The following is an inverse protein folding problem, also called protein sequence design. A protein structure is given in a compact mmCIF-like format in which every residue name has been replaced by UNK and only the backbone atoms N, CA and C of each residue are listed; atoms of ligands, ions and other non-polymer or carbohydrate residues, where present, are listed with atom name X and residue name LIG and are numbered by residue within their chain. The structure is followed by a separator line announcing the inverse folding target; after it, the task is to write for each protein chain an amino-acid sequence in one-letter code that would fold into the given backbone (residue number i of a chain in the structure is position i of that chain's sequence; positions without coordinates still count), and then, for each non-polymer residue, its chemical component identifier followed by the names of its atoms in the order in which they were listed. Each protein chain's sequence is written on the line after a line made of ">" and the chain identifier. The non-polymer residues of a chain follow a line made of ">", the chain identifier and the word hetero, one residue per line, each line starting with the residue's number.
data_IF_449392613464
#
_entry.id   IF_449392613464
#
_cell.length_a   1.000
_cell.length_b   1.000
_cell.length_c   1.000
_cell.angle_alpha   90.00
_cell.angle_beta   90.00
_cell.angle_gamma   90.00
#
_symmetry.space_group_name_H-M   'P 1'
#
loop_
_entity.id
_entity.type
_entity.pdbx_description
1 polymer ?
#
# COMPACT_ATOMS: atom_id res chain seq x y z
N UNK A 1 4.08 -40.03 -6.76
CA UNK A 1 3.61 -38.23 -7.27
C UNK A 1 4.58 -37.08 -6.70
N UNK A 2 5.68 -36.71 -6.61
CA UNK A 2 5.81 -35.23 -6.15
C UNK A 2 6.02 -34.08 -6.95
N UNK A 3 5.49 -34.17 -8.21
CA UNK A 3 5.21 -32.79 -9.01
C UNK A 3 4.28 -31.51 -8.19
N UNK A 4 3.66 -32.19 -7.97
CA UNK A 4 1.90 -30.81 -7.08
C UNK A 4 2.95 -30.40 -6.08
N UNK A 5 4.03 -30.84 -5.81
CA UNK A 5 4.70 -29.84 -3.91
C UNK A 5 5.41 -29.37 -4.67
N UNK A 6 6.17 -29.03 -5.52
CA UNK A 6 7.46 -28.01 -6.43
C UNK A 6 6.64 -26.92 -6.74
N UNK A 7 5.82 -27.20 -7.76
CA UNK A 7 5.01 -26.20 -8.44
C UNK A 7 4.34 -24.84 -7.16
N UNK A 8 3.42 -25.67 -6.33
CA UNK A 8 2.94 -24.81 -4.96
C UNK A 8 3.83 -24.20 -4.35
N UNK A 9 5.30 -24.69 -4.47
CA UNK A 9 6.38 -24.19 -3.72
C UNK A 9 6.91 -22.70 -4.55
N UNK A 10 6.93 -23.20 -5.60
CA UNK A 10 7.70 -22.11 -6.46
C UNK A 10 6.41 -20.95 -7.05
N UNK A 11 5.22 -21.16 -7.01
CA UNK A 11 3.95 -19.81 -6.82
C UNK A 11 4.12 -19.50 -5.44
N UNK A 12 4.51 -19.82 -4.44
CA UNK A 12 4.10 -19.09 -2.89
C UNK A 12 5.59 -18.35 -3.06
N UNK A 13 6.64 -18.71 -3.79
CA UNK A 13 7.89 -17.75 -3.33
C UNK A 13 7.93 -16.73 -4.42
N UNK A 14 6.98 -16.89 -5.54
CA UNK A 14 6.64 -15.74 -6.96
C UNK A 14 5.99 -15.02 -6.30
N UNK A 15 4.60 -15.38 -5.67
CA UNK A 15 3.56 -14.49 -4.98
C UNK A 15 3.81 -13.27 -3.62
N UNK A 16 4.75 -14.28 -3.54
CA UNK A 16 5.05 -13.87 -1.49
C UNK A 16 5.13 -11.81 -1.77
N UNK A 17 5.91 -11.33 -2.64
CA UNK A 17 6.31 -10.15 -2.63
C UNK A 17 4.62 -9.46 -2.63
N UNK A 18 4.19 -9.98 -3.63
CA UNK A 18 2.72 -9.44 -3.90
C UNK A 18 1.81 -9.39 -2.67
N UNK A 19 2.17 -10.37 -2.16
CA UNK A 19 0.79 -11.00 -1.25
C UNK A 19 1.68 -9.96 0.08
N UNK A 20 2.47 -10.11 0.65
CA UNK A 20 3.43 -8.75 1.36
C UNK A 20 2.84 -7.69 1.58
N UNK A 21 2.64 -6.61 -0.12
CA UNK A 21 2.54 -5.51 -0.55
C UNK A 21 1.19 -5.22 -0.07
N UNK A 22 0.22 -6.63 -0.21
CA UNK A 22 -1.22 -6.28 -0.08
C UNK A 22 -1.67 -6.17 1.29
N UNK A 23 -1.10 -7.46 1.89
CA UNK A 23 -1.08 -7.29 3.66
C UNK A 23 -1.08 -6.27 4.40
N UNK A 24 -0.16 -5.26 4.23
CA UNK A 24 0.74 -3.99 4.69
C UNK A 24 -0.61 -2.81 4.14
N UNK A 25 -0.60 -2.72 2.85
CA UNK A 25 -1.96 -1.99 2.54
C UNK A 25 -3.28 -2.05 2.92
N UNK A 26 -3.61 -3.45 2.86
CA UNK A 26 -5.20 -3.74 4.11
C UNK A 26 -5.08 -3.34 5.51
N UNK A 27 -4.11 -4.00 5.97
CA UNK A 27 -3.77 -3.88 7.61
C UNK A 27 -3.17 -2.10 8.07
N UNK A 28 -3.24 -1.32 6.75
CA UNK A 28 -2.24 -0.39 7.32
C UNK A 28 -0.53 -0.61 8.06
N UNK A 29 -0.19 -1.61 8.42
CA UNK A 29 0.82 -1.26 9.10
C UNK A 29 1.87 -2.58 8.46
N UNK A 30 2.96 -2.49 8.42
CA UNK A 30 4.07 -2.92 8.20
C UNK A 30 3.89 -4.57 9.39
N UNK A 31 3.82 -4.39 10.59
CA UNK A 31 3.96 -5.55 11.35
C UNK A 31 2.70 -6.23 11.67
N UNK A 32 1.78 -6.19 11.04
CA UNK A 32 0.30 -6.54 11.64
C UNK A 32 0.38 -6.87 10.17
N UNK A 33 0.44 -6.81 8.86
CA UNK A 33 0.21 -7.38 7.55
C UNK A 33 1.39 -8.43 7.51
N UNK A 34 2.66 -8.36 7.95
CA UNK A 34 3.90 -9.12 7.71
C UNK A 34 3.39 -10.07 8.38
N UNK A 35 2.71 -9.94 10.17
CA UNK A 35 2.15 -11.52 10.80
C UNK A 35 0.90 -12.24 10.02
N UNK A 36 0.02 -11.36 9.84
CA UNK A 36 -0.71 -12.43 9.06
C UNK A 36 -0.31 -13.16 7.40
N UNK A 37 0.99 -12.21 6.69
CA UNK A 37 1.52 -13.49 5.90
C UNK A 37 2.39 -14.62 6.50
N UNK A 38 2.97 -14.38 7.67
CA UNK A 38 3.46 -15.19 8.32
C UNK A 38 2.71 -16.23 9.03
N UNK A 39 1.00 -16.13 9.49
CA UNK A 39 0.06 -16.93 10.24
C UNK A 39 -0.05 -17.79 8.78
N UNK A 40 0.13 -17.11 7.13
CA UNK A 40 -0.35 -17.99 6.20
C UNK A 40 0.82 -18.63 5.53
N UNK A 41 2.12 -18.58 6.07
CA UNK A 41 3.32 -19.39 5.32
C UNK A 41 3.08 -20.55 6.62
N UNK A 42 2.59 -19.77 8.41
CA UNK A 42 3.02 -21.25 9.02
C UNK A 42 1.36 -22.45 9.27
N UNK A 43 0.67 -22.21 8.61
CA UNK A 43 -0.52 -22.86 8.00
C UNK A 43 -0.28 -23.57 6.73
N UNK A 44 0.73 -23.40 5.65
CA UNK A 44 0.98 -24.13 4.58
C UNK A 44 2.53 -25.04 5.32
N UNK A 45 2.59 -24.69 5.96
CA UNK A 45 3.68 -25.75 6.28
C UNK A 45 3.32 -26.62 7.50
N UNK A 46 2.37 -25.96 8.61
CA UNK A 46 1.62 -27.37 9.10
C UNK A 46 0.84 -28.23 8.51
N UNK A 47 0.04 -27.35 8.02
CA UNK A 47 -1.44 -28.54 6.81
C UNK A 47 -0.98 -28.80 5.99
N UNK A 48 0.31 -28.60 5.31
CA UNK A 48 0.46 -28.70 3.92
C UNK A 48 0.40 -28.15 2.71
N UNK A 49 0.68 -27.74 1.89
CA UNK A 49 0.68 -26.76 0.33
C UNK A 49 -0.83 -27.66 -0.17
N UNK A 50 -1.28 -28.24 -0.12
CA UNK A 50 -2.17 -29.55 -0.64
C UNK A 50 -3.68 -28.76 -0.22
N UNK A 51 -3.56 -27.78 1.07
CA UNK A 51 -4.63 -26.84 1.37
C UNK A 51 -5.13 -25.73 0.37
N UNK A 52 -4.23 -25.57 -0.64
CA UNK A 52 -4.28 -24.80 -1.60
C UNK A 52 -5.23 -25.31 -2.81
N UNK A 53 -5.63 -26.35 -2.68
CA UNK A 53 -5.80 -27.57 -4.16
C UNK A 53 -4.96 -28.11 -5.15
N UNK A 54 -5.52 -28.65 -6.05
CA UNK A 54 -4.32 -29.45 -6.87
C UNK A 54 -4.79 -28.37 -8.42
N UNK A 55 -5.14 -27.38 -8.44
CA UNK A 55 -4.80 -26.36 -9.29
C UNK A 55 -4.79 -25.15 -8.56
N UNK A 56 -3.80 -24.82 -7.33
CA UNK A 56 -3.39 -23.65 -6.72
C UNK A 56 -2.71 -22.76 -7.66
N UNK A 57 -3.20 -21.81 -7.61
CA UNK A 57 -3.05 -20.35 -8.35
C UNK A 57 -2.44 -19.41 -7.55
N UNK A 58 -2.43 -17.63 -7.62
CA UNK A 58 -2.34 -16.70 -7.07
C UNK A 58 -3.47 -16.60 -6.34
N UNK A 59 -4.91 -16.67 -7.05
CA UNK A 59 -6.12 -15.80 -6.07
C UNK A 59 -6.53 -17.45 -5.28
N UNK A 60 -5.83 -18.86 -4.98
CA UNK A 60 -5.90 -19.85 -4.47
C UNK A 60 -5.39 -19.16 -2.64
N UNK A 61 -3.95 -18.74 -3.14
CA UNK A 61 -3.37 -18.24 -1.75
C UNK A 61 -3.80 -16.76 -1.33
N UNK A 62 -4.51 -16.44 -1.86
CA UNK A 62 -5.41 -14.57 -0.83
C UNK A 62 -6.39 -15.24 -0.85
N UNK A 63 -7.36 -16.32 -0.98
CA UNK A 63 -8.50 -16.80 -0.67
C UNK A 63 -7.84 -17.64 1.01
N UNK A 64 -7.04 -18.20 0.85
CA UNK A 64 -6.37 -18.49 2.07
C UNK A 64 -5.81 -17.92 3.16
N UNK A 65 -5.40 -16.30 2.89
CA UNK A 65 -4.86 -14.95 3.32
C UNK A 65 -6.29 -14.53 3.88
N UNK A 66 -7.50 -14.21 3.21
CA UNK A 66 -8.46 -13.79 4.21
C UNK A 66 -9.32 -14.64 4.71
N UNK A 67 -9.15 -16.13 4.61
CA UNK A 67 -9.60 -17.33 5.37
C UNK A 67 -8.92 -16.60 7.03
N UNK A 68 -7.96 -16.49 6.81
CA UNK A 68 -6.81 -16.27 8.29
C UNK A 68 -7.14 -14.94 8.93
N UNK A 69 -7.53 -14.12 7.74
CA UNK A 69 -7.59 -12.39 7.99
C UNK A 69 -8.95 -12.83 9.16
N UNK A 70 -9.99 -12.99 8.36
CA UNK A 70 -11.50 -12.78 8.95
C UNK A 70 -11.61 -13.51 10.38
N UNK A 71 -10.78 -14.63 10.05
CA UNK A 71 -10.49 -15.35 11.65
C UNK A 71 -10.29 -14.91 12.63
N UNK A 72 -9.12 -14.04 12.05
CA UNK A 72 -7.70 -13.50 13.21
C UNK A 72 -8.75 -11.90 13.28
N UNK A 73 -9.44 -11.25 12.40
CA UNK A 73 -10.24 -10.18 12.79
C UNK A 73 -11.33 -10.17 14.08
N UNK A 74 -11.94 -11.28 14.05
CA UNK A 74 -13.40 -12.07 14.87
C UNK A 74 -12.69 -12.18 15.83
N UNK A 75 -10.83 -12.54 16.51
CA UNK A 75 -10.51 -13.04 18.21
C UNK A 75 -9.98 -11.71 18.51
N UNK A 76 -9.23 -10.78 17.43
CA UNK A 76 -8.57 -9.33 17.94
C UNK A 76 -9.60 -8.38 18.21
N UNK A 77 -10.62 -8.40 17.99
CA UNK A 77 -11.64 -7.13 17.54
C UNK A 77 -10.96 -6.17 16.13
N UNK A 78 -12.55 -5.20 15.87
CA UNK A 78 -11.29 -4.41 14.79
C UNK A 78 -10.57 -3.59 15.21
N UNK A 79 -9.50 -3.68 15.03
CA UNK A 79 -8.09 -2.96 15.56
C UNK A 79 -8.10 -1.72 13.76
N UNK A 80 -9.08 -1.14 13.92
CA UNK A 80 -8.36 0.31 13.26
C UNK A 80 -7.45 0.33 13.06
N UNK A 81 -6.86 0.25 11.77
CA UNK A 81 -5.76 0.62 11.48
C UNK A 81 -4.53 1.96 12.07
N UNK A 82 -4.02 1.47 12.96
CA UNK A 82 -3.24 3.17 13.57
C UNK A 82 -2.82 3.78 12.65
N UNK A 83 -2.54 5.11 12.85
CA UNK A 83 -2.47 6.10 11.77
C UNK A 83 -1.21 6.04 11.90
N UNK A 84 -0.07 5.52 11.26
CA UNK A 84 1.31 5.96 11.33
C UNK A 84 1.89 6.00 9.51
N UNK A 85 1.47 6.24 8.59
CA UNK A 85 2.15 7.02 7.49
C UNK A 85 1.00 7.83 6.96
N UNK A 86 1.28 9.02 6.54
CA UNK A 86 0.91 10.38 5.76
C UNK A 86 1.63 10.08 4.56
N UNK A 87 0.31 9.17 3.44
CA UNK A 87 0.77 8.94 2.09
C UNK A 87 -0.89 8.27 1.32
N UNK A 88 -0.69 8.22 -0.65
CA UNK A 88 -1.80 7.66 -0.68
C UNK A 88 -2.76 6.15 -0.28
N UNK A 89 -2.02 5.90 1.08
CA UNK A 89 -2.67 4.33 1.54
C UNK A 89 -3.40 5.20 2.72
N UNK A 90 -3.60 6.72 3.06
CA UNK A 90 -4.19 7.15 3.69
C UNK A 90 -5.81 7.07 3.80
N UNK A 91 -6.02 7.40 2.25
CA UNK A 91 -7.17 7.34 1.87
C UNK A 91 -8.11 5.83 1.84
N UNK A 92 -7.19 4.92 1.47
CA UNK A 92 -7.63 3.18 1.41
C UNK A 92 -8.00 3.55 2.76
N UNK A 93 -7.65 3.58 3.98
CA UNK A 93 -7.91 3.60 5.68
C UNK A 93 -8.86 3.95 6.07
N UNK A 94 -9.49 4.94 5.46
CA UNK A 94 -10.82 5.66 5.75
C UNK A 94 -12.51 5.20 5.04
N UNK A 95 -11.55 4.09 4.07
CA UNK A 95 -12.64 2.91 3.64
C UNK A 95 -12.84 1.86 4.86
N UNK A 96 -14.22 1.48 4.97
CA UNK A 96 -14.70 0.13 5.45
C UNK A 96 -14.05 -0.83 5.12
N UNK A 97 -13.27 -2.03 6.05
CA UNK A 97 -12.90 -3.00 5.66
C UNK A 97 -12.97 -3.84 4.21
N UNK A 98 -14.36 -4.10 4.07
CA UNK A 98 -14.91 -5.06 3.12
C UNK A 98 -14.75 -3.69 1.63
N UNK A 99 -14.86 -2.77 1.46
CA UNK A 99 -14.23 -1.83 0.48
C UNK A 99 -13.19 -1.51 0.04
N UNK A 100 -12.08 -1.45 1.13
CA UNK A 100 -10.98 -1.51 1.14
C UNK A 100 -9.98 -3.10 0.67
N UNK A 101 -10.63 -3.80 0.71
CA UNK A 101 -10.40 -5.24 0.67
C UNK A 101 -10.55 -5.56 -1.40
N UNK A 102 -11.91 -5.12 -1.66
CA UNK A 102 -12.39 -5.25 -2.88
C UNK A 102 -11.24 -4.66 -3.87
N UNK A 103 -11.16 -2.86 -3.26
CA UNK A 103 -10.50 -2.12 -3.79
C UNK A 103 -8.97 -2.62 -4.23
N UNK A 104 -8.23 -2.72 -3.39
CA UNK A 104 -7.25 -3.58 -3.13
C UNK A 104 -7.01 -4.70 -4.45
N UNK A 105 -7.78 -5.74 -4.16
CA UNK A 105 -7.62 -7.08 -4.92
C UNK A 105 -7.90 -6.68 -6.54
N UNK A 106 -8.30 -5.81 -6.93
CA UNK A 106 -8.99 -5.17 -8.00
C UNK A 106 -8.16 -4.33 -8.93
N UNK A 107 -8.04 -3.07 -8.14
CA UNK A 107 -7.02 -1.76 -8.42
C UNK A 107 -5.57 -2.31 -8.42
N UNK A 108 -5.35 -2.92 -7.63
CA UNK A 108 -3.36 -3.17 -6.99
C UNK A 108 -2.81 -4.66 -7.42
N UNK A 109 -4.08 -5.32 -7.05
CA UNK A 109 -3.40 -6.63 -7.74
C UNK A 109 -4.07 -6.99 -8.60
N UNK A 110 -4.84 -6.57 -9.68
CA UNK A 110 -5.53 -6.80 -10.65
C UNK A 110 -6.37 -8.14 -10.95
N UNK A 111 -7.28 -8.43 -10.21
CA UNK A 111 -7.86 -9.56 -10.02
C UNK A 111 -9.38 -8.61 -10.99
N UNK A 112 -9.75 -9.88 -11.51
CA UNK A 112 -11.04 -9.67 -11.88
C UNK A 112 -12.15 -9.20 -10.99
N UNK A 113 -13.54 -8.79 -10.77
CA UNK A 113 -14.74 -8.35 -10.02
C UNK A 113 -15.00 -10.50 -9.40
N UNK A 114 -15.23 -11.78 -10.56
CA UNK A 114 -15.06 -12.47 -10.56
C UNK A 114 -14.27 -13.46 -9.36
N UNK A 115 -12.92 -13.11 -9.60
CA UNK A 115 -11.70 -13.73 -8.86
C UNK A 115 -11.70 -13.03 -7.35
N UNK A 116 -11.81 -11.98 -7.18
CA UNK A 116 -11.93 -11.16 -5.95
C UNK A 116 -13.43 -11.62 -5.25
N UNK A 117 -14.70 -12.16 -5.82
CA UNK A 117 -15.53 -12.53 -5.22
C UNK A 117 -15.51 -13.80 -4.91
N UNK A 118 -14.62 -14.64 -5.69
CA UNK A 118 -13.89 -16.17 -5.18
C UNK A 118 -13.27 -16.30 -3.88
N UNK A 119 -11.97 -15.09 -4.27
CA UNK A 119 -11.30 -14.68 -3.27
C UNK A 119 -11.68 -14.43 -1.89
N UNK A 120 -12.61 -13.60 -1.86
CA UNK A 120 -13.25 -12.98 -0.61
C UNK A 120 -14.93 -14.39 -0.30
N UNK A 121 -14.96 -15.02 -0.97
CA UNK A 121 -15.84 -15.78 -0.88
C UNK A 121 -17.46 -15.17 -0.62
N UNK A 122 -17.36 -14.30 -1.25
CA UNK A 122 -18.80 -13.07 -1.61
C UNK A 122 -19.51 -13.81 -2.77
N UNK A 123 -20.67 -13.46 -2.90
CA UNK A 123 -21.20 -12.72 -4.41
C UNK A 123 -21.07 -11.96 -5.03
N UNK A 124 -20.78 -12.47 -6.74
CA UNK A 124 -20.09 -11.32 -7.03
C UNK A 124 -20.98 -9.63 -7.49
N UNK A 125 -22.29 -9.70 -6.54
CA UNK A 125 -22.93 -8.39 -6.71
C UNK A 125 -22.74 -7.71 -6.14
N UNK A 126 -22.14 -8.31 -4.34
CA UNK A 126 -21.94 -7.77 -3.34
C UNK A 126 -20.32 -6.99 -3.58
N UNK A 127 -19.55 -7.78 -4.51
CA UNK A 127 -18.03 -7.32 -4.37
C UNK A 127 -18.53 -6.40 -5.68
N UNK A 128 -18.55 -6.31 -6.87
CA UNK A 128 -19.33 -5.42 -7.88
C UNK A 128 -19.43 -4.02 -7.04
N UNK A 129 -20.90 -4.42 -5.74
CA UNK A 129 -21.33 -3.11 -5.31
C UNK A 129 -19.79 -1.92 -3.84
N UNK A 130 -19.30 -2.98 -3.35
CA UNK A 130 -18.37 -3.11 -2.63
C UNK A 130 -17.39 -2.19 -3.40
N UNK A 131 -16.53 -2.28 -4.56
CA UNK A 131 -15.75 -1.83 -5.88
C UNK A 131 -16.30 -0.14 -5.86
N UNK A 132 -17.65 -0.16 -6.37
CA UNK A 132 -17.98 0.89 -6.65
C UNK A 132 -18.23 2.14 -5.79
N UNK A 133 -18.82 1.56 -4.38
CA UNK A 133 -18.74 2.59 -3.18
C UNK A 133 -17.02 3.07 -3.11
N UNK A 134 -16.16 1.94 -3.22
CA UNK A 134 -15.32 2.09 -2.92
C UNK A 134 -14.07 3.36 -4.27
N UNK A 135 -14.39 2.98 -5.07
CA UNK A 135 -14.35 4.19 -6.24
C UNK A 135 -14.56 5.65 -5.94
N UNK A 136 -16.74 5.61 -5.28
CA UNK A 136 -16.81 6.67 -5.22
C UNK A 136 -16.29 7.34 -4.28
N UNK A 137 -15.98 6.78 -2.82
CA UNK A 137 -15.06 7.51 -1.68
C UNK A 137 -13.79 7.75 -1.88
N UNK A 138 -13.48 6.96 -2.88
CA UNK A 138 -12.12 7.37 -3.10
C UNK A 138 -11.84 8.73 -4.15
N UNK A 139 -12.77 8.54 -4.98
CA UNK A 139 -13.10 10.02 -5.73
C UNK A 139 -13.18 10.83 -4.86
N UNK A 140 -14.36 10.61 -3.93
CA UNK A 140 -15.02 12.04 -3.39
C UNK A 140 -13.87 12.50 -2.32
N UNK A 141 -13.15 11.71 -2.22
CA UNK A 141 -12.05 12.28 -1.18
C UNK A 141 -10.75 12.82 -1.60
N UNK A 142 -10.91 12.64 -2.91
CA UNK A 142 -9.74 13.29 -3.93
C UNK A 142 -10.16 14.59 -3.79
N UNK A 143 -11.45 15.04 -4.30
CA UNK A 143 -12.18 16.08 -4.84
C UNK A 143 -12.61 16.96 -3.04
N UNK A 144 -12.63 16.77 -2.11
CA UNK A 144 -12.90 16.94 -0.54
C UNK A 144 -11.31 17.48 -0.50
N UNK A 145 -10.39 17.38 -1.09
CA UNK A 145 -9.32 17.72 -0.22
C UNK A 145 -8.94 16.99 1.32
N UNK A 146 -8.40 15.84 0.95
CA UNK A 146 -7.68 15.42 1.96
C UNK A 146 -6.41 16.96 1.94
N UNK A 147 -6.59 18.04 2.37
CA UNK A 147 -5.82 19.26 2.94
C UNK A 147 -4.91 18.21 4.28
N UNK A 148 -3.93 17.21 3.66
CA UNK A 148 -2.17 16.96 4.43
C UNK A 148 -1.91 18.50 4.07
N UNK A 149 -2.10 19.63 4.59
CA UNK A 149 -1.14 20.69 4.51
C UNK A 149 0.03 20.16 5.42
N UNK A 150 0.93 19.82 4.46
CA UNK A 150 2.16 19.81 4.80
C UNK A 150 2.05 21.24 5.60
N UNK A 151 2.93 21.11 6.84
CA UNK A 151 3.60 22.02 7.88
C UNK A 151 5.12 21.78 7.24
N UNK A 152 5.34 21.32 6.49
CA UNK A 152 6.56 21.09 5.66
C UNK A 152 7.23 21.06 4.24
N UNK A 153 6.55 22.06 3.90
CA UNK A 153 6.75 22.97 2.55
C UNK A 153 8.34 23.86 3.06
N UNK A 154 9.25 23.33 3.27
CA UNK A 154 10.77 24.29 3.70
C UNK A 154 11.10 24.48 2.28
N UNK A 155 10.33 25.72 1.70
CA UNK A 155 11.21 25.99 0.47
C UNK A 155 11.88 26.85 0.75
N UNK A 156 13.13 25.89 0.57
CA UNK A 156 14.79 26.78 0.05
C UNK A 156 14.62 27.91 -0.66
N UNK A 157 14.35 29.53 -0.53
CA UNK A 157 14.61 30.22 -1.27
C UNK A 157 16.15 30.20 -2.07
N UNK A 158 16.13 29.77 -2.94
CA UNK A 158 18.14 30.15 -3.13
C UNK A 158 18.33 31.71 -2.40
N UNK A 159 19.32 31.69 -1.88
CA UNK A 159 20.11 32.51 -1.34
C UNK A 159 20.00 33.53 -2.09
N UNK A 160 19.91 34.88 -2.60
CA UNK A 160 19.98 35.84 -2.94
C UNK A 160 21.61 35.72 -2.56
N UNK A 161 22.64 35.69 -3.06
CA UNK A 161 24.09 36.09 -2.28
C UNK A 161 25.15 35.57 -3.33
N UNK A 162 25.39 35.39 -4.82
CA UNK A 162 26.13 35.51 -5.91
C UNK A 162 26.11 36.44 -7.08
N UNK A 163 26.34 37.85 -6.87
CA UNK A 163 26.27 38.70 -7.99
C UNK A 163 27.75 38.91 -8.70
N UNK A 164 27.70 37.97 -9.75
CA UNK A 164 29.36 38.06 -10.36
C UNK A 164 29.86 39.44 -10.50
N UNK A 165 30.66 40.11 -9.92
CA UNK A 165 31.12 41.48 -9.81
C UNK A 165 32.03 41.14 -11.08
N UNK A 166 31.45 42.14 -12.38
CA UNK A 166 32.44 41.99 -13.16
C UNK A 166 32.87 43.88 -12.99
N UNK A 167 34.23 43.53 -13.52
CA UNK A 167 35.73 44.06 -13.80
C UNK A 167 35.58 45.29 -13.72
N UNK A 168 35.98 46.38 -13.75
CA UNK A 168 37.40 47.35 -14.36
C UNK A 168 37.71 48.10 -13.25
N UNK A 169 39.49 48.26 -13.97
CA UNK A 169 40.43 48.74 -13.07
C UNK A 169 40.38 50.82 -13.66
N UNK A 170 41.64 51.23 -13.21
CA UNK A 170 41.93 52.26 -12.90
C UNK A 170 41.44 53.47 -12.42
N UNK A 171 42.13 55.10 -12.09
CA UNK A 171 43.38 55.14 -12.02
C UNK A 171 43.46 56.66 -11.36
N UNK A 172 45.00 57.02 -11.19
CA UNK A 172 45.16 57.92 -10.71
C UNK A 172 44.10 59.12 -9.72
N UNK A 173 44.68 59.35 -8.47
CA UNK A 173 45.79 60.23 -8.65
C UNK A 173 45.90 61.68 -7.98
N UNK A 174 46.51 62.40 -7.35
CA UNK A 174 46.28 63.65 -6.49
C UNK A 174 45.51 63.98 -5.74
N UNK A 175 46.05 65.28 -4.51
CA UNK A 175 46.81 65.30 -3.84
C UNK A 175 46.16 66.64 -2.78
N UNK A 176 47.03 67.02 -1.76
CA UNK A 176 46.78 67.77 -0.76
C UNK A 176 45.26 68.17 0.21
N UNK A 177 45.57 68.54 1.50
CA UNK A 177 46.58 68.85 2.22
C UNK A 177 46.04 70.22 3.14
N UNK A 178 46.42 69.95 4.36
CA UNK A 178 45.72 71.07 5.73
C UNK A 178 43.96 70.87 5.89
N UNK A 179 43.49 71.57 7.12
CA UNK A 179 43.80 71.82 8.20
C UNK A 179 43.45 71.12 9.41
#
# INVERSE_FOLDING_TARGET
>A
MPAHSNASADLITEQLPCLRRYARALTGSAISGDAYVRMVLETLVQDGVGILGPDANRGTLFHLFHRIYAGGHLELGDESPVPDTLGPGALLRTLPCERREALLLTAVEGFTADETAWILGLPLEVVEHQINLARQAFRDGLRSGVVMLEDDMTIRLPQAGDMPSHAHASGGGWGAGLQ
#
